data_IF_081006021690
#
_entry.id   IF_081006021690
#
_cell.length_a   1.000
_cell.length_b   1.000
_cell.length_c   1.000
_cell.angle_alpha   90.00
_cell.angle_beta   90.00
_cell.angle_gamma   90.00
#
_symmetry.space_group_name_H-M   'P 1'
#
loop_
_entity.id
_entity.type
_entity.pdbx_description
1 polymer ?
#
# COMPACT_ATOMS: atom_id res chain seq x y z
N UNK A 1 4.68 -8.37 -1.96
CA UNK A 1 4.71 -7.22 -1.13
C UNK A 1 5.18 -7.45 0.06
N UNK A 2 6.23 -6.41 0.34
CA UNK A 2 6.93 -6.42 1.58
C UNK A 2 6.71 -5.27 2.21
N UNK A 3 6.58 -5.28 3.51
CA UNK A 3 6.66 -4.35 4.11
C UNK A 3 7.37 -4.11 5.94
N UNK A 4 7.83 -2.91 5.92
CA UNK A 4 7.82 -2.72 7.51
C UNK A 4 6.58 -2.07 8.29
N UNK A 5 7.06 -3.14 9.92
CA UNK A 5 6.12 -2.09 10.82
C UNK A 5 6.98 -1.17 11.51
N UNK A 6 6.52 0.00 11.64
CA UNK A 6 7.85 0.88 12.05
C UNK A 6 6.85 1.43 13.66
N UNK A 7 6.92 1.17 14.25
CA UNK A 7 6.41 0.72 15.52
C UNK A 7 4.99 0.22 15.93
N UNK A 8 3.80 0.31 16.67
CA UNK A 8 2.81 0.45 16.47
C UNK A 8 2.00 0.94 15.65
N UNK A 9 1.83 2.01 15.21
CA UNK A 9 0.86 2.64 14.09
C UNK A 9 1.38 2.95 12.69
N UNK A 10 2.18 3.30 12.66
CA UNK A 10 2.95 3.47 11.09
C UNK A 10 3.45 1.73 10.34
N UNK A 11 3.17 1.51 9.12
CA UNK A 11 3.99 0.73 8.34
C UNK A 11 4.38 1.61 6.86
N UNK A 12 5.48 0.76 6.71
CA UNK A 12 5.73 1.55 5.03
C UNK A 12 5.84 0.58 4.01
N UNK A 13 5.11 0.58 3.26
CA UNK A 13 5.05 -0.34 1.73
C UNK A 13 6.51 -0.34 1.30
N UNK A 14 7.92 -1.05 1.36
CA UNK A 14 8.98 -0.62 0.36
C UNK A 14 8.80 -1.49 -0.79
N UNK A 15 7.81 -2.36 -1.10
CA UNK A 15 8.00 -2.78 -2.44
C UNK A 15 7.09 -3.69 -3.18
N UNK A 16 6.38 -3.68 -3.98
CA UNK A 16 4.87 -3.93 -4.43
C UNK A 16 5.26 -4.68 -5.41
N UNK A 17 5.52 -6.40 -5.67
CA UNK A 17 5.42 -7.17 -6.65
C UNK A 17 4.33 -7.57 -7.53
N UNK A 18 4.53 -7.94 -8.58
CA UNK A 18 3.37 -8.99 -8.85
C UNK A 18 4.25 -9.81 -10.42
N UNK A 19 4.49 -11.23 -10.28
CA UNK A 19 5.23 -11.54 -11.41
C UNK A 19 4.40 -11.74 -12.68
N UNK A 20 5.07 -11.67 -13.46
CA UNK A 20 5.17 -11.60 -14.58
C UNK A 20 4.47 -11.90 -15.67
N UNK A 21 4.31 -13.16 -15.44
CA UNK A 21 2.85 -14.23 -16.27
C UNK A 21 1.50 -13.88 -15.47
N UNK A 22 1.51 -12.57 -14.40
CA UNK A 22 0.20 -12.41 -13.99
C UNK A 22 -0.12 -10.57 -14.22
N UNK A 23 0.90 -10.35 -14.60
CA UNK A 23 0.99 -9.04 -14.87
C UNK A 23 -0.22 -8.05 -15.86
N UNK A 24 -0.80 -7.11 -16.39
CA UNK A 24 -1.85 -6.63 -16.30
C UNK A 24 -3.03 -6.89 -16.48
N UNK A 25 -3.16 -7.52 -14.82
CA UNK A 25 -4.23 -8.23 -13.95
C UNK A 25 -5.11 -7.20 -12.71
N UNK A 26 -4.20 -5.75 -12.82
CA UNK A 26 -4.80 -5.40 -12.01
C UNK A 26 -4.05 -5.55 -10.48
N UNK A 27 -3.34 -6.61 -9.93
CA UNK A 27 -3.01 -7.23 -9.16
C UNK A 27 -2.47 -6.22 -7.79
N UNK A 28 -0.96 -5.70 -8.24
CA UNK A 28 -1.06 -4.93 -7.52
C UNK A 28 -2.00 -3.69 -6.87
N UNK A 29 -2.72 -3.90 -7.63
CA UNK A 29 -3.71 -2.30 -7.06
C UNK A 29 -4.70 -3.36 -5.87
N UNK A 30 -4.82 -4.50 -6.07
CA UNK A 30 -5.32 -5.41 -5.02
C UNK A 30 -4.53 -5.49 -4.16
N UNK A 31 -3.60 -5.85 -3.90
CA UNK A 31 -2.54 -5.44 -2.74
C UNK A 31 -2.47 -4.28 -2.03
N UNK A 32 -2.34 -3.27 -2.59
CA UNK A 32 -2.02 -1.66 -2.11
C UNK A 32 -3.82 -1.65 -1.52
N UNK A 33 -4.58 -2.16 -2.54
CA UNK A 33 -6.30 -1.55 -1.77
C UNK A 33 -6.05 -2.63 -0.18
N UNK A 34 -5.59 -3.78 -0.14
CA UNK A 34 -5.76 -4.74 0.94
C UNK A 34 -4.85 -3.88 1.81
N UNK A 35 -3.67 -3.97 1.57
CA UNK A 35 -2.64 -2.92 2.84
C UNK A 35 -3.96 -1.31 3.30
N UNK A 36 -3.90 -0.73 2.57
CA UNK A 36 -4.97 -0.11 3.04
C UNK A 36 -6.02 -0.27 4.15
N UNK A 37 -7.07 -1.09 3.44
CA UNK A 37 -8.50 -1.74 4.69
C UNK A 37 -7.75 -2.37 5.53
N UNK A 38 -6.30 -3.01 5.43
CA UNK A 38 -5.95 -3.37 6.91
C UNK A 38 -5.10 -2.56 7.96
N UNK A 39 -4.25 -1.58 7.54
CA UNK A 39 -4.06 -0.19 8.17
C UNK A 39 -5.46 0.38 8.55
N UNK A 40 -6.39 0.43 7.68
CA UNK A 40 -7.98 1.55 8.33
C UNK A 40 -8.45 0.50 9.65
N UNK A 41 -8.57 -0.51 9.51
CA UNK A 41 -8.33 -1.76 10.56
C UNK A 41 -8.09 -1.61 11.69
N UNK A 42 -6.75 -1.37 11.37
CA UNK A 42 -5.57 -1.48 12.63
C UNK A 42 -5.65 -0.70 13.18
N UNK A 43 -6.22 1.19 13.04
CA UNK A 43 -5.93 2.33 13.07
C UNK A 43 -4.85 2.31 12.99
N UNK A 44 -3.95 2.05 11.94
CA UNK A 44 -2.30 2.36 11.34
C UNK A 44 -2.38 2.93 10.84
N UNK A 45 -1.10 4.13 10.29
CA UNK A 45 -1.02 4.92 9.18
C UNK A 45 0.31 3.91 7.85
N UNK A 46 0.15 4.79 6.71
CA UNK A 46 1.09 3.76 5.72
C UNK A 46 1.66 5.40 5.32
N UNK A 47 3.34 4.82 4.99
CA UNK A 47 4.09 5.50 4.09
C UNK A 47 4.53 4.32 2.50
N UNK A 48 4.17 4.91 1.92
CA UNK A 48 4.31 4.57 0.17
C UNK A 48 5.85 4.67 0.13
N UNK A 49 6.77 4.04 0.22
CA UNK A 49 8.17 3.92 -0.11
C UNK A 49 8.56 3.65 -1.90
N UNK A 50 7.47 2.59 -2.03
CA UNK A 50 7.49 2.00 -3.34
C UNK A 50 6.65 2.79 -4.26
N UNK A 51 7.26 2.74 -5.42
CA UNK A 51 7.13 4.13 -6.50
C UNK A 51 5.63 3.56 -7.05
N UNK A 52 5.08 2.63 -7.02
CA UNK A 52 4.22 1.97 -7.67
C UNK A 52 2.81 1.91 -6.31
N UNK A 53 3.49 1.84 -5.35
CA UNK A 53 2.15 2.02 -4.24
C UNK A 53 1.74 3.51 -4.27
N UNK A 54 2.74 4.59 -4.55
CA UNK A 54 2.82 5.70 -4.10
C UNK A 54 2.01 6.23 -5.51
N UNK A 55 2.26 5.89 -6.65
CA UNK A 55 1.48 6.37 -7.82
C UNK A 55 0.02 5.40 -7.76
N UNK A 56 -0.32 4.37 -6.93
CA UNK A 56 -1.48 3.99 -6.76
C UNK A 56 -2.38 4.52 -5.42
N UNK A 57 -1.82 4.61 -5.01
CA UNK A 57 -2.28 5.66 -3.78
C UNK A 57 -3.13 7.26 -4.24
N UNK A 58 -1.86 7.87 -5.13
CA UNK A 58 -2.07 9.60 -5.50
C UNK A 58 -3.42 9.17 -6.72
N UNK A 59 -3.79 8.33 -7.33
CA UNK A 59 -4.56 8.05 -7.87
C UNK A 59 -5.70 7.52 -7.21
N UNK A 60 -5.71 7.06 -6.26
CA UNK A 60 -7.04 6.87 -5.37
C UNK A 60 -6.93 7.83 -4.19
N UNK A 61 -7.96 8.85 -4.34
CA UNK A 61 -8.15 9.68 -2.88
C UNK A 61 -8.84 8.99 -1.76
N UNK A 62 -9.69 8.30 -2.14
CA UNK A 62 -10.29 7.01 -0.94
C UNK A 62 -9.00 6.34 -0.31
N UNK A 63 -7.88 6.34 -0.39
CA UNK A 63 -6.94 5.85 -0.06
C UNK A 63 -6.36 6.69 0.99
N UNK A 64 -6.46 8.32 0.76
CA UNK A 64 -5.95 9.01 1.54
C UNK A 64 -6.17 9.50 3.16
N UNK A 65 -7.12 8.64 3.64
CA UNK A 65 -7.09 8.96 4.64
C UNK A 65 -6.64 8.01 5.94
N UNK A 66 -5.45 7.18 5.48
CA UNK A 66 -4.59 6.28 6.12
C UNK A 66 -3.20 6.57 5.80
N UNK A 67 -3.05 7.69 4.83
CA UNK A 67 -1.67 8.07 4.45
C UNK A 67 -1.35 9.52 5.23
N UNK A 68 0.05 8.90 5.93
CA UNK A 68 0.80 9.86 6.42
C UNK A 68 1.61 11.05 5.59
N UNK A 69 1.34 11.94 5.95
CA UNK A 69 2.43 13.28 5.35
C UNK A 69 3.52 13.15 5.75
#
# INVERSE_FOLDING_TARGET
>A
MTYTRAGESLIIIDHTGVPDALRGRGLGLVLVRRAVEDARAAGKTIIPLCPFAKATIERHPEFHDVVKR
#
